data_IF_718606512159
#
_entry.id   IF_718606512159
#
_cell.length_a   1.000
_cell.length_b   1.000
_cell.length_c   1.000
_cell.angle_alpha   90.00
_cell.angle_beta   90.00
_cell.angle_gamma   90.00
#
_symmetry.space_group_name_H-M   'P 1'
#
loop_
_entity.id
_entity.type
_entity.pdbx_description
1 polymer ?
#
# COMPACT_ATOMS: atom_id res chain seq x y z
N UNK A 1 45.02 -33.25 30.28
CA UNK A 1 45.33 -33.95 29.21
C UNK A 1 44.17 -34.80 28.06
N UNK A 2 44.53 -35.10 27.05
CA UNK A 2 44.10 -35.51 25.74
C UNK A 2 43.28 -34.76 25.14
N UNK A 3 43.96 -34.36 24.12
CA UNK A 3 43.46 -33.98 22.73
C UNK A 3 42.60 -35.63 21.80
N UNK A 4 42.02 -35.08 21.45
CA UNK A 4 41.33 -36.09 20.12
C UNK A 4 41.18 -35.17 19.03
N UNK A 5 41.38 -34.93 17.78
CA UNK A 5 40.86 -34.34 16.47
C UNK A 5 40.28 -35.13 15.93
N UNK A 6 39.05 -34.88 15.04
CA UNK A 6 38.69 -35.54 13.61
C UNK A 6 37.52 -34.55 13.14
N UNK A 7 38.31 -34.34 12.18
CA UNK A 7 37.79 -33.40 10.65
C UNK A 7 36.71 -34.37 10.61
N UNK A 8 35.43 -33.97 9.94
CA UNK A 8 35.06 -34.39 8.57
C UNK A 8 33.75 -33.54 8.05
N UNK A 9 33.89 -33.33 6.67
CA UNK A 9 33.02 -32.45 6.17
C UNK A 9 32.11 -32.45 5.72
N UNK A 10 30.86 -31.35 5.83
CA UNK A 10 29.76 -31.57 4.67
C UNK A 10 28.86 -30.28 4.50
N UNK A 11 29.28 -29.48 3.30
CA UNK A 11 28.78 -27.85 2.74
C UNK A 11 27.72 -27.97 2.82
N UNK A 12 27.19 -27.48 3.30
CA UNK A 12 26.17 -26.44 2.61
C UNK A 12 26.21 -24.99 2.50
N UNK A 13 25.85 -25.02 0.86
CA UNK A 13 26.21 -23.65 -0.02
C UNK A 13 24.68 -22.32 0.45
N UNK A 14 25.27 -21.32 0.71
CA UNK A 14 24.64 -20.03 1.22
C UNK A 14 24.91 -19.57 -0.24
N UNK A 15 23.71 -19.12 -0.57
CA UNK A 15 23.93 -18.43 -1.73
C UNK A 15 23.71 -16.83 -1.52
N UNK A 16 24.38 -16.26 -1.27
CA UNK A 16 24.48 -14.61 -1.21
C UNK A 16 24.64 -13.63 -2.10
N UNK A 17 23.97 -13.19 -2.32
CA UNK A 17 23.65 -12.23 -3.56
C UNK A 17 24.78 -11.21 -3.36
N UNK A 18 25.30 -10.90 -4.47
CA UNK A 18 26.46 -10.23 -5.13
C UNK A 18 26.58 -9.07 -4.64
N UNK A 19 26.70 -8.58 -3.86
CA UNK A 19 27.23 -6.90 -3.65
C UNK A 19 28.54 -7.19 -4.48
N UNK A 20 28.28 -6.24 -5.79
CA UNK A 20 29.81 -6.56 -6.90
C UNK A 20 30.71 -5.37 -5.81
N UNK A 21 31.64 -5.87 -5.08
CA UNK A 21 32.90 -5.43 -4.46
C UNK A 21 33.86 -4.99 -5.53
N UNK A 22 34.02 -3.82 -5.82
CA UNK A 22 35.28 -3.64 -6.88
C UNK A 22 36.54 -4.45 -6.15
N UNK A 23 36.63 -5.81 -6.01
CA UNK A 23 37.73 -6.30 -6.25
C UNK A 23 39.24 -5.93 -7.93
N UNK A 24 39.17 -4.86 -7.62
CA UNK A 24 40.55 -4.45 -8.77
C UNK A 24 41.64 -5.88 -8.37
N UNK A 25 41.40 -6.69 -9.86
CA UNK A 25 42.76 -7.47 -9.99
C UNK A 25 43.73 -6.82 -10.12
N UNK A 26 44.87 -6.99 -9.64
CA UNK A 26 46.52 -7.00 -9.91
C UNK A 26 46.60 -7.47 -11.09
N UNK A 27 47.07 -6.05 -12.04
CA UNK A 27 47.71 -6.16 -13.00
C UNK A 27 49.32 -5.77 -12.70
N UNK A 28 50.07 -6.96 -13.39
CA UNK A 28 51.62 -6.98 -13.68
C UNK A 28 51.94 -5.73 -14.18
N UNK A 29 52.82 -4.81 -13.04
CA UNK A 29 53.35 -3.37 -13.11
C UNK A 29 54.75 -3.56 -13.96
N UNK A 30 54.41 -2.82 -15.04
CA UNK A 30 55.54 -2.13 -15.44
C UNK A 30 56.35 -1.14 -14.57
N UNK A 31 57.91 -0.75 -14.60
CA UNK A 31 58.58 -0.44 -13.72
C UNK A 31 57.75 1.13 -13.64
N UNK A 32 57.30 1.42 -12.74
CA UNK A 32 56.90 2.67 -11.98
C UNK A 32 58.08 3.64 -12.20
N UNK A 33 58.41 4.98 -12.93
CA UNK A 33 58.84 5.67 -13.68
C UNK A 33 58.79 6.58 -12.16
N UNK A 34 59.28 6.68 -11.25
CA UNK A 34 59.87 7.68 -10.01
C UNK A 34 59.68 8.76 -10.47
N UNK A 35 59.24 10.05 -9.58
CA UNK A 35 59.08 11.62 -9.97
C UNK A 35 59.80 12.27 -8.94
N UNK A 36 60.56 13.42 -9.09
CA UNK A 36 60.77 13.85 -7.68
C UNK A 36 60.22 15.31 -7.81
N UNK A 37 59.44 15.47 -8.28
CA UNK A 37 58.24 16.15 -7.97
C UNK A 37 57.75 16.39 -7.09
N UNK A 38 57.87 17.26 -6.00
CA UNK A 38 57.49 16.93 -4.23
C UNK A 38 55.75 16.81 -4.67
N UNK A 39 55.63 17.89 -5.34
CA UNK A 39 54.27 18.49 -5.35
C UNK A 39 53.25 17.23 -6.16
N UNK A 40 53.36 16.42 -7.20
CA UNK A 40 53.17 15.42 -7.44
C UNK A 40 52.89 14.67 -6.29
N UNK A 41 54.31 13.88 -5.87
CA UNK A 41 54.05 12.72 -5.16
C UNK A 41 53.38 13.18 -3.69
N UNK A 42 53.40 14.25 -3.39
CA UNK A 42 52.12 14.59 -2.08
C UNK A 42 51.00 14.69 -1.85
N UNK A 43 50.88 15.31 -3.63
CA UNK A 43 49.09 15.42 -3.97
C UNK A 43 48.83 13.97 -4.65
N UNK A 44 49.56 12.75 -4.72
CA UNK A 44 48.84 11.65 -5.25
C UNK A 44 48.66 10.78 -3.87
N UNK A 45 49.58 10.98 -2.65
CA UNK A 45 49.57 10.41 -1.44
C UNK A 45 48.55 10.83 -0.97
N UNK A 46 48.05 12.22 -0.63
CA UNK A 46 47.15 12.72 0.04
C UNK A 46 45.94 11.99 -0.53
N UNK A 47 45.89 11.74 -2.25
CA UNK A 47 45.16 10.79 -3.05
C UNK A 47 44.97 9.41 -2.38
N UNK A 48 45.74 9.01 -2.00
CA UNK A 48 45.83 7.40 -1.87
C UNK A 48 45.55 6.98 -0.66
N UNK A 49 46.30 8.09 0.72
CA UNK A 49 45.47 8.06 1.68
C UNK A 49 44.20 7.87 2.43
N UNK A 50 43.23 8.76 1.40
CA UNK A 50 42.35 9.61 1.49
C UNK A 50 40.94 8.67 0.98
N UNK A 51 41.43 7.90 -0.49
CA UNK A 51 40.46 7.27 -1.32
C UNK A 51 39.09 6.53 -0.50
N UNK A 52 39.66 5.79 0.35
CA UNK A 52 38.96 4.83 1.53
C UNK A 52 37.84 5.78 2.90
N UNK A 53 38.90 6.27 3.19
CA UNK A 53 38.50 6.66 4.67
C UNK A 53 37.77 8.44 4.23
N UNK A 54 37.99 8.70 3.49
CA UNK A 54 37.71 10.18 3.29
C UNK A 54 37.81 10.24 1.66
N UNK A 55 36.52 10.06 0.83
CA UNK A 55 36.57 10.13 -0.28
C UNK A 55 36.55 11.43 -1.28
N UNK A 56 35.35 12.61 -0.35
CA UNK A 56 36.09 14.01 -0.50
C UNK A 56 37.26 14.43 -0.79
N UNK A 57 38.37 14.22 0.05
CA UNK A 57 39.59 14.85 0.31
C UNK A 57 39.95 13.97 -0.70
N UNK A 58 40.09 12.47 -1.21
CA UNK A 58 40.77 11.92 -2.48
C UNK A 58 40.36 13.00 -3.51
N UNK A 59 38.73 13.19 -3.65
CA UNK A 59 38.22 13.86 -4.93
C UNK A 59 39.13 15.57 -5.15
N UNK A 60 39.17 15.63 -3.83
CA UNK A 60 39.92 17.51 -4.08
C UNK A 60 41.44 17.08 -4.27
N UNK A 61 41.86 16.54 -3.77
CA UNK A 61 43.47 15.72 -4.51
C UNK A 61 44.04 15.29 -6.17
N UNK A 62 42.68 14.54 -6.06
CA UNK A 62 42.62 14.00 -7.55
C UNK A 62 42.57 15.13 -8.27
N UNK A 63 41.58 16.30 -8.18
CA UNK A 63 41.38 17.26 -8.92
C UNK A 63 42.65 18.13 -8.93
N UNK A 64 43.06 18.23 -7.80
CA UNK A 64 44.30 19.47 -7.61
C UNK A 64 45.56 18.86 -8.40
N UNK A 65 45.83 17.50 -8.60
CA UNK A 65 46.60 17.15 -9.69
C UNK A 65 46.50 17.15 -10.73
N UNK A 66 45.23 17.07 -11.30
CA UNK A 66 44.74 16.82 -12.77
C UNK A 66 45.03 18.28 -13.13
N UNK A 67 44.92 19.56 -12.07
CA UNK A 67 44.51 20.83 -12.75
C UNK A 67 46.50 21.02 -13.29
N UNK A 68 47.50 20.44 -12.25
CA UNK A 68 49.02 20.42 -12.59
C UNK A 68 49.70 20.29 -13.59
N UNK A 69 48.94 18.46 -13.64
CA UNK A 69 49.58 17.74 -14.48
C UNK A 69 48.61 16.67 -15.71
N UNK A 70 47.28 17.42 -15.51
CA UNK A 70 46.14 16.69 -16.45
C UNK A 70 46.67 16.52 -17.79
N UNK A 71 47.36 16.93 -18.70
CA UNK A 71 48.08 17.29 -19.73
C UNK A 71 49.03 15.59 -19.88
N UNK A 72 49.69 15.35 -19.29
CA UNK A 72 50.38 14.31 -18.49
C UNK A 72 49.77 13.05 -19.17
N UNK A 73 50.42 12.00 -20.46
CA UNK A 73 49.57 10.94 -20.20
C UNK A 73 50.65 9.85 -19.45
N UNK A 74 50.43 9.91 -18.25
CA UNK A 74 51.01 8.81 -17.45
C UNK A 74 50.05 7.62 -16.96
N UNK A 75 50.65 6.59 -16.51
CA UNK A 75 49.71 5.68 -15.38
C UNK A 75 49.19 6.73 -14.27
N UNK A 76 49.80 7.73 -13.67
CA UNK A 76 48.67 8.34 -12.40
C UNK A 76 47.54 9.59 -12.99
N UNK A 77 48.11 10.33 -13.99
CA UNK A 77 46.88 11.09 -15.02
C UNK A 77 45.90 10.02 -15.55
N UNK A 78 45.87 9.12 -15.55
CA UNK A 78 45.14 8.20 -16.66
C UNK A 78 44.38 7.39 -15.46
N UNK A 79 44.83 6.47 -14.09
CA UNK A 79 44.07 6.38 -13.06
C UNK A 79 42.88 7.76 -12.28
N UNK A 80 43.90 8.96 -12.05
CA UNK A 80 43.25 9.69 -11.68
C UNK A 80 41.57 10.49 -12.46
N UNK A 81 41.88 10.00 -13.57
CA UNK A 81 40.85 10.81 -14.75
C UNK A 81 39.94 9.30 -14.54
N UNK A 82 40.07 8.32 -14.64
CA UNK A 82 39.16 7.70 -14.24
C UNK A 82 38.42 7.45 -12.89
N UNK A 83 39.39 7.91 -11.95
CA UNK A 83 38.43 7.83 -10.55
C UNK A 83 37.47 8.72 -10.80
N UNK A 84 38.07 10.10 -10.80
CA UNK A 84 37.13 10.90 -10.66
C UNK A 84 35.92 11.21 -11.17
N UNK A 85 35.53 10.43 -12.66
CA UNK A 85 34.74 10.26 -13.46
C UNK A 85 33.51 9.25 -12.51
N UNK A 86 34.30 8.31 -12.04
CA UNK A 86 33.80 7.11 -11.12
C UNK A 86 32.85 7.54 -10.22
N UNK A 87 34.19 8.87 -9.04
CA UNK A 87 33.48 9.66 -8.05
C UNK A 87 32.08 10.60 -8.45
N UNK A 88 32.21 11.22 -9.46
CA UNK A 88 31.23 12.42 -10.06
C UNK A 88 30.03 11.23 -10.20
N UNK A 89 30.38 10.09 -10.78
CA UNK A 89 28.92 9.63 -11.72
C UNK A 89 28.29 8.80 -9.86
N UNK A 90 29.11 8.32 -8.78
CA UNK A 90 28.77 7.43 -8.29
C UNK A 90 28.26 8.94 -6.64
N UNK A 91 28.37 9.71 -6.83
CA UNK A 91 27.98 11.05 -6.61
C UNK A 91 26.92 11.57 -6.74
N UNK A 92 26.58 11.65 -8.02
CA UNK A 92 25.53 11.85 -8.87
C UNK A 92 24.09 10.97 -8.38
N UNK A 93 24.77 9.40 -8.27
CA UNK A 93 23.84 8.64 -7.99
C UNK A 93 23.04 8.89 -6.78
N UNK A 94 24.10 8.67 -5.58
CA UNK A 94 23.59 9.14 -4.20
C UNK A 94 22.85 10.10 -4.47
N UNK A 95 23.23 11.81 -4.70
CA UNK A 95 22.38 12.20 -4.87
C UNK A 95 20.59 12.36 -5.24
N UNK A 96 21.04 11.71 -6.10
CA UNK A 96 19.53 11.89 -7.14
C UNK A 96 18.68 10.46 -6.31
N UNK A 97 19.41 9.77 -5.93
CA UNK A 97 18.36 8.43 -4.58
C UNK A 97 18.17 9.13 -3.56
N UNK A 98 19.01 10.37 -2.90
CA UNK A 98 18.49 11.02 -1.39
C UNK A 98 17.48 12.12 -1.94
N UNK A 99 17.27 12.47 -3.26
CA UNK A 99 16.11 13.36 -3.95
C UNK A 99 14.80 12.31 -4.24
N UNK A 100 15.09 11.81 -4.78
CA UNK A 100 13.73 10.19 -4.75
C UNK A 100 13.25 10.26 -3.31
N UNK A 101 14.18 9.68 -2.37
CA UNK A 101 13.74 9.73 -0.69
C UNK A 101 12.78 10.48 -0.28
N UNK A 102 13.45 11.72 -0.14
CA UNK A 102 13.10 13.05 0.19
C UNK A 102 11.48 13.32 -0.54
N UNK A 103 11.63 13.19 -1.52
CA UNK A 103 10.18 13.28 -2.65
C UNK A 103 8.90 12.05 -1.75
N UNK A 104 9.59 10.82 -1.48
CA UNK A 104 8.59 9.83 -1.32
C UNK A 104 7.99 10.30 0.45
N UNK A 105 9.03 10.66 0.77
CA UNK A 105 8.73 11.31 2.56
C UNK A 105 7.88 12.49 3.11
N UNK A 106 8.42 13.08 2.00
CA UNK A 106 6.66 14.25 1.79
C UNK A 106 5.83 14.18 1.45
N UNK A 107 5.57 13.09 0.21
CA UNK A 107 4.13 12.49 0.07
C UNK A 107 3.69 12.07 1.38
N UNK A 108 4.07 11.03 1.64
CA UNK A 108 3.78 10.18 3.15
C UNK A 108 3.49 11.18 4.19
N UNK A 109 4.66 12.00 4.55
CA UNK A 109 3.91 12.72 5.67
C UNK A 109 2.95 14.02 5.44
N UNK A 110 2.62 14.27 3.56
CA UNK A 110 1.76 14.82 3.79
C UNK A 110 0.42 14.34 4.30
N UNK A 111 -0.02 12.82 4.10
CA UNK A 111 -0.96 12.40 4.59
C UNK A 111 -1.09 12.26 6.33
N UNK A 112 0.17 11.87 7.15
CA UNK A 112 -0.01 12.60 7.86
C UNK A 112 -0.20 13.82 8.75
N UNK A 113 -0.06 15.11 8.11
CA UNK A 113 -0.52 16.32 8.06
C UNK A 113 -2.01 16.23 7.59
N UNK A 114 -2.49 15.60 7.10
CA UNK A 114 -4.02 15.69 6.55
C UNK A 114 -3.84 16.65 5.31
N UNK A 115 -2.63 16.60 4.61
CA UNK A 115 -2.39 17.64 3.82
C UNK A 115 -2.82 16.65 2.48
N UNK A 116 -3.84 16.23 2.15
CA UNK A 116 -4.20 14.93 0.89
C UNK A 116 -3.97 16.06 -0.50
N UNK A 117 -4.01 16.96 -0.74
CA UNK A 117 -4.32 17.55 -1.94
C UNK A 117 -2.25 17.66 -2.24
N UNK A 118 -1.71 18.21 -1.49
CA UNK A 118 -0.31 17.62 -1.77
C UNK A 118 0.36 16.22 -2.35
N UNK A 119 -0.30 15.72 -1.48
CA UNK A 119 0.15 14.50 -1.13
C UNK A 119 0.05 13.51 -2.67
N UNK A 120 -1.46 13.68 -2.80
CA UNK A 120 -2.31 13.23 -4.17
C UNK A 120 -1.16 14.04 -5.37
N UNK A 121 -0.84 15.50 -5.51
CA UNK A 121 -0.34 16.29 -6.41
C UNK A 121 1.25 15.95 -6.42
N UNK A 122 1.76 15.46 -5.81
CA UNK A 122 3.29 14.54 -5.94
C UNK A 122 2.80 13.11 -6.26
N UNK A 123 1.75 12.49 -6.63
CA UNK A 123 1.96 11.22 -6.26
C UNK A 123 2.65 10.65 -8.07
N UNK A 124 2.00 11.69 -9.04
CA UNK A 124 2.70 11.40 -10.42
C UNK A 124 4.30 11.55 -10.40
N UNK A 125 5.37 12.43 -9.82
CA UNK A 125 6.59 12.54 -9.83
C UNK A 125 7.01 10.87 -8.65
N UNK A 126 6.52 10.99 -7.94
CA UNK A 126 6.91 9.74 -6.78
C UNK A 126 6.97 8.58 -7.50
N UNK A 127 5.94 8.43 -8.28
CA UNK A 127 5.69 6.57 -9.02
C UNK A 127 6.28 6.75 -10.40
N UNK A 128 6.84 7.81 -10.77
CA UNK A 128 7.30 7.90 -11.82
C UNK A 128 8.56 7.75 -11.68
N UNK A 129 9.48 7.80 -10.48
CA UNK A 129 10.96 7.15 -9.79
C UNK A 129 10.36 5.90 -10.04
N UNK A 130 9.88 5.03 -9.10
CA UNK A 130 9.32 3.94 -8.76
C UNK A 130 8.06 3.40 -9.01
N UNK A 131 7.60 2.88 -10.65
CA UNK A 131 6.12 3.31 -10.43
C UNK A 131 5.16 1.70 -9.59
N UNK A 132 6.18 1.12 -9.08
CA UNK A 132 6.26 -0.41 -8.52
C UNK A 132 5.89 -0.15 -6.90
N UNK A 133 6.44 1.00 -6.27
CA UNK A 133 6.74 1.43 -5.02
C UNK A 133 5.10 0.88 -3.97
N UNK A 134 5.16 -0.03 -3.79
CA UNK A 134 3.90 -0.74 -2.89
C UNK A 134 3.79 -0.02 -1.47
N UNK A 135 4.95 0.29 -1.07
CA UNK A 135 4.24 1.72 0.35
C UNK A 135 3.68 2.87 0.06
N UNK A 136 3.96 3.68 -1.55
CA UNK A 136 3.28 4.70 -1.80
C UNK A 136 2.26 4.29 -2.24
N UNK A 137 2.00 3.22 -2.86
CA UNK A 137 0.54 2.67 -3.44
C UNK A 137 -0.41 2.43 -2.49
N UNK A 138 -0.03 1.83 -1.26
CA UNK A 138 -0.61 1.25 -0.22
C UNK A 138 -1.28 2.93 0.03
N UNK A 139 -0.11 3.76 1.00
CA UNK A 139 -0.94 5.20 1.03
C UNK A 139 -1.31 6.02 0.38
N UNK A 140 -1.36 6.10 -0.99
CA UNK A 140 -2.58 6.80 -1.98
C UNK A 140 -3.83 5.61 -1.92
N UNK A 141 -3.62 4.60 -1.67
CA UNK A 141 -5.18 3.50 -2.06
C UNK A 141 -6.13 4.06 -1.20
N UNK A 142 -5.05 3.75 -0.24
CA UNK A 142 -6.34 4.13 1.65
C UNK A 142 -6.68 5.32 2.15
N UNK A 143 -5.57 6.11 1.95
CA UNK A 143 -6.03 7.43 2.58
C UNK A 143 -6.72 8.10 1.85
N UNK A 144 -7.15 8.04 0.63
CA UNK A 144 -8.24 8.22 -0.21
C UNK A 144 -9.68 8.24 0.73
N UNK A 145 -9.86 7.06 1.49
CA UNK A 145 -11.32 7.01 2.39
C UNK A 145 -10.88 8.92 3.24
N UNK A 146 -9.83 8.23 3.78
CA UNK A 146 -9.70 9.42 4.97
C UNK A 146 -9.52 11.05 4.38
N UNK A 147 -9.30 11.17 3.21
CA UNK A 147 -9.79 12.32 2.49
C UNK A 147 -10.96 12.39 2.64
N UNK A 148 -11.69 11.42 2.20
CA UNK A 148 -13.03 11.16 2.06
C UNK A 148 -13.70 11.55 3.59
N UNK A 149 -13.01 10.83 4.13
CA UNK A 149 -14.80 11.00 5.52
C UNK A 149 -14.06 11.92 6.46
N UNK A 150 -12.70 12.07 6.49
CA UNK A 150 -12.39 13.23 7.49
C UNK A 150 -12.24 14.96 6.99
N UNK A 151 -11.90 14.81 5.46
CA UNK A 151 -11.68 16.20 4.90
C UNK A 151 -13.05 16.54 3.69
N UNK A 152 -13.57 15.52 4.10
CA UNK A 152 -15.18 15.42 3.05
C UNK A 152 -14.73 16.12 1.70
N UNK A 153 -13.59 15.25 0.82
CA UNK A 153 -12.91 15.38 -0.12
C UNK A 153 -13.12 14.92 -0.80
N UNK A 154 -14.32 14.06 -2.07
CA UNK A 154 -14.59 12.64 -2.88
C UNK A 154 -13.57 13.14 -4.02
N UNK A 155 -12.53 14.13 -4.60
CA UNK A 155 -11.80 14.44 -5.89
C UNK A 155 -10.98 13.66 -5.58
N UNK A 156 -10.00 12.64 -5.05
CA UNK A 156 -9.45 11.94 -5.10
C UNK A 156 -10.06 10.45 -5.17
N UNK A 157 -11.25 9.90 -5.13
CA UNK A 157 -11.14 8.78 -4.64
C UNK A 157 -10.82 7.92 -6.49
N UNK A 158 -11.15 8.49 -7.41
CA UNK A 158 -10.78 7.82 -8.59
C UNK A 158 -9.18 7.15 -8.30
N UNK A 159 -8.15 8.54 -8.34
CA UNK A 159 -7.29 7.99 -8.59
C UNK A 159 -7.42 7.07 -7.50
N UNK A 160 -7.40 7.12 -6.01
CA UNK A 160 -6.91 6.23 -4.92
C UNK A 160 -7.48 5.07 -5.91
N UNK A 161 -8.98 4.82 -6.05
CA UNK A 161 -8.34 3.31 -6.24
C UNK A 161 -8.23 2.76 -7.83
N UNK A 162 -7.52 3.22 -8.24
CA UNK A 162 -6.45 2.80 -9.31
C UNK A 162 -5.10 2.48 -8.11
N UNK A 163 -4.45 3.45 -7.81
CA UNK A 163 -3.56 2.80 -6.68
C UNK A 163 -3.61 1.87 -5.74
N UNK A 164 -5.03 1.94 -5.34
CA UNK A 164 -5.33 0.84 -4.32
C UNK A 164 -5.59 -0.99 -5.16
N UNK A 165 -5.87 -0.29 -6.33
CA UNK A 165 -6.08 -1.51 -7.00
C UNK A 165 -4.31 -2.48 -7.35
N UNK A 166 -3.90 -1.63 -7.29
CA UNK A 166 -2.27 -1.95 -8.03
C UNK A 166 -1.41 -1.96 -6.95
N UNK A 167 -1.77 -1.44 -5.69
CA UNK A 167 -1.55 -1.63 -4.34
C UNK A 167 -1.61 -3.11 -4.40
N UNK A 168 -2.77 -3.55 -4.35
CA UNK A 168 -3.36 -5.31 -4.16
C UNK A 168 -2.72 -5.97 -5.20
N UNK A 169 -2.66 -5.52 -6.15
CA UNK A 169 -2.19 -6.57 -7.88
C UNK A 169 -0.61 -6.85 -7.03
N UNK A 170 0.44 -6.05 -6.41
CA UNK A 170 1.45 -6.44 -6.39
C UNK A 170 1.85 -6.94 -5.07
N UNK A 171 0.72 -6.87 -3.81
CA UNK A 171 0.91 -7.40 -2.89
C UNK A 171 0.27 -9.42 -3.06
N UNK A 172 -0.27 -9.28 -4.02
CA UNK A 172 -0.74 -10.77 -4.51
C UNK A 172 0.00 -11.14 -5.01
N UNK A 173 0.59 -10.80 -5.95
CA UNK A 173 2.01 -11.52 -6.74
C UNK A 173 3.07 -11.62 -5.74
N UNK A 174 2.85 -11.16 -4.50
CA UNK A 174 4.11 -11.19 -3.43
C UNK A 174 5.62 -10.13 -3.54
N UNK A 175 4.90 -9.15 -3.65
CA UNK A 175 5.95 -8.00 -3.65
C UNK A 175 5.16 -7.18 -2.11
N UNK A 176 6.65 -7.14 -1.66
CA UNK A 176 6.63 -6.04 -0.24
C UNK A 176 6.82 -4.96 0.44
N UNK A 177 6.30 -4.10 0.66
CA UNK A 177 7.24 -2.94 0.92
C UNK A 177 8.24 -3.26 2.10
N UNK A 178 8.76 -2.60 2.54
CA UNK A 178 10.35 -2.96 3.40
C UNK A 178 9.53 -2.39 4.85
N UNK A 179 8.46 -1.74 5.04
CA UNK A 179 7.51 -2.09 6.56
C UNK A 179 6.31 -1.74 6.27
N UNK A 180 5.08 -2.92 6.70
CA UNK A 180 3.79 -2.71 6.71
C UNK A 180 3.14 -1.54 7.50
N UNK A 181 4.24 -1.24 8.22
CA UNK A 181 3.44 0.13 9.07
C UNK A 181 2.63 1.11 8.71
N UNK A 182 1.67 1.93 8.99
CA UNK A 182 1.25 1.76 10.01
C UNK A 182 0.40 0.47 10.35
N UNK A 183 0.22 -0.58 9.35
CA UNK A 183 -0.40 -1.59 9.32
C UNK A 183 -0.01 -2.38 10.30
N UNK A 184 -0.50 -3.52 10.62
CA UNK A 184 0.26 -5.05 11.73
C UNK A 184 0.78 -6.19 10.45
N UNK A 185 0.31 -6.13 9.31
CA UNK A 185 0.65 -6.72 8.03
C UNK A 185 -0.01 -6.87 6.71
N UNK A 186 0.23 -8.01 6.12
CA UNK A 186 -0.06 -7.93 4.82
C UNK A 186 -1.78 -7.92 4.84
N UNK A 187 -2.27 -8.73 5.68
CA UNK A 187 -3.81 -9.26 5.86
C UNK A 187 -4.11 -8.14 5.73
N UNK A 188 -3.88 -7.20 7.07
CA UNK A 188 -4.34 -6.15 7.53
C UNK A 188 -4.42 -4.75 6.47
N UNK A 189 -3.42 -4.94 5.57
CA UNK A 189 -3.31 -3.47 4.15
C UNK A 189 -4.50 -4.87 3.13
N UNK A 190 -4.48 -5.83 3.33
CA UNK A 190 -5.63 -6.38 1.70
C UNK A 190 -6.63 -6.07 2.35
N UNK A 191 -7.16 -6.39 3.38
CA UNK A 191 -8.49 -5.63 4.01
C UNK A 191 -9.04 -4.28 3.89
N UNK A 192 -8.07 -3.71 4.38
CA UNK A 192 -7.87 -2.14 4.43
C UNK A 192 -8.26 -1.23 2.73
N UNK A 193 -7.30 -2.21 1.81
CA UNK A 193 -7.45 -1.74 0.27
C UNK A 193 -8.62 -2.35 -0.20
N UNK A 194 -9.25 -3.37 -0.34
CA UNK A 194 -10.20 -3.90 -0.59
C UNK A 194 -11.80 -3.23 0.02
N UNK A 195 -11.47 -2.72 1.50
CA UNK A 195 -12.77 -1.84 2.08
C UNK A 195 -12.47 -0.39 1.32
N UNK A 196 -11.01 0.09 1.01
CA UNK A 196 -11.13 1.26 0.03
C UNK A 196 -11.63 1.29 -1.16
N UNK A 197 -11.81 0.10 -1.94
CA UNK A 197 -11.82 -0.11 -3.13
C UNK A 197 -14.05 -0.55 -3.21
N UNK A 198 -13.98 -0.50 -2.26
CA UNK A 198 -15.85 -0.88 -2.02
C UNK A 198 -16.28 0.86 -1.82
N UNK A 199 -15.48 1.06 -1.03
CA UNK A 199 -15.77 2.72 -0.56
C UNK A 199 -15.84 3.59 -1.53
N UNK A 200 -14.82 3.54 -2.52
CA UNK A 200 -15.11 4.55 -3.59
C UNK A 200 -15.92 3.66 -5.12
N UNK A 201 -16.38 2.66 -4.87
CA UNK A 201 -17.06 2.09 -5.52
C UNK A 201 -18.78 2.22 -5.44
N UNK A 202 -18.55 2.61 -3.63
CA UNK A 202 -20.27 2.66 -3.50
C UNK A 202 -21.49 3.34 -3.98
N UNK A 203 -20.74 4.85 -4.44
CA UNK A 203 -21.93 6.06 -4.87
C UNK A 203 -22.08 5.74 -6.10
N UNK A 204 -20.96 5.36 -6.92
CA UNK A 204 -20.74 5.14 -8.34
C UNK A 204 -21.29 3.97 -9.32
N UNK A 205 -21.04 2.63 -8.18
CA UNK A 205 -21.00 1.48 -8.73
C UNK A 205 -21.27 0.49 -7.53
N UNK A 206 -22.75 0.57 -6.56
CA UNK A 206 -22.82 0.06 -5.70
C UNK A 206 -22.72 -1.53 -6.14
N UNK A 207 -23.19 -1.72 -6.94
CA UNK A 207 -23.31 -3.76 -7.00
C UNK A 207 -21.77 -4.11 -7.01
N UNK A 208 -20.65 -3.29 -7.61
CA UNK A 208 -19.21 -3.76 -7.84
C UNK A 208 -18.88 -3.37 -5.96
N UNK A 209 -19.47 -2.44 -5.52
CA UNK A 209 -19.14 -2.08 -3.97
C UNK A 209 -19.18 -3.99 -3.11
N UNK A 210 -19.97 -4.19 -3.15
CA UNK A 210 -20.11 -5.82 -2.38
C UNK A 210 -18.62 -7.17 -2.43
N UNK A 211 -18.43 -7.02 -3.66
CA UNK A 211 -17.17 -8.10 -3.37
C UNK A 211 -15.69 -7.86 -2.69
N UNK A 212 -15.91 -6.56 -3.19
CA UNK A 212 -14.44 -6.07 -2.54
C UNK A 212 -15.03 -5.36 -0.58
N UNK A 213 -16.03 -5.29 -0.14
CA UNK A 213 -16.55 -5.62 1.49
C UNK A 213 -16.93 -6.79 2.25
N UNK A 214 -17.27 -7.83 0.98
CA UNK A 214 -17.17 -9.29 1.72
C UNK A 214 -15.41 -9.33 1.73
N UNK A 215 -14.71 -9.11 0.94
CA UNK A 215 -13.43 -9.47 0.87
C UNK A 215 -12.43 -8.93 2.24
N UNK A 216 -13.19 -7.66 2.63
CA UNK A 216 -12.18 -7.09 3.54
C UNK A 216 -12.95 -7.44 4.61
N UNK A 217 -14.29 -8.05 5.09
CA UNK A 217 -14.70 -8.40 5.87
C UNK A 217 -14.47 -10.20 5.88
N UNK A 218 -13.73 -10.80 5.45
CA UNK A 218 -13.46 -12.01 5.62
C UNK A 218 -12.06 -12.80 5.60
N UNK A 219 -10.97 -11.47 5.41
CA UNK A 219 -9.67 -11.18 5.61
C UNK A 219 -9.76 -10.95 7.66
N UNK A 220 -8.77 -12.11 7.99
CA UNK A 220 -8.07 -11.35 9.02
C UNK A 220 -7.61 -10.75 9.88
N UNK A 221 -8.52 -9.51 10.37
CA UNK A 221 -7.75 -8.06 10.04
C UNK A 221 -9.27 -6.94 11.16
N UNK A 222 -8.32 -6.21 11.55
CA UNK A 222 -9.14 -4.89 12.15
C UNK A 222 -10.60 -4.54 11.46
N UNK A 223 -10.84 -4.79 9.89
CA UNK A 223 -11.87 -4.53 9.36
C UNK A 223 -12.59 -5.70 9.33
N UNK A 224 -12.32 -6.75 9.48
CA UNK A 224 -13.24 -8.05 10.06
C UNK A 224 -14.32 -7.61 10.78
N UNK A 225 -13.46 -7.15 12.00
CA UNK A 225 -14.42 -6.48 13.37
C UNK A 225 -14.74 -4.68 13.25
N UNK A 226 -14.30 -4.16 12.35
CA UNK A 226 -14.92 -2.92 11.86
C UNK A 226 -16.52 -2.71 11.49
N UNK A 227 -17.21 -2.11 12.16
CA UNK A 227 -18.62 -1.71 12.10
C UNK A 227 -18.71 -1.09 10.86
N UNK A 228 -18.33 0.08 10.40
CA UNK A 228 -18.16 0.57 9.05
C UNK A 228 -17.72 -0.29 7.89
N UNK A 229 -17.10 -1.44 8.39
CA UNK A 229 -17.15 -2.53 6.97
C UNK A 229 -18.77 -3.02 6.29
N UNK A 230 -19.21 -3.45 7.73
CA UNK A 230 -20.75 -4.08 7.47
C UNK A 230 -22.13 -3.52 7.15
N UNK A 231 -21.65 -1.54 7.48
CA UNK A 231 -22.32 -0.45 7.49
C UNK A 231 -22.37 -0.33 6.13
N UNK A 232 -21.23 -0.40 5.21
CA UNK A 232 -21.04 0.38 4.14
C UNK A 232 -21.40 -1.28 3.08
N UNK A 233 -20.93 -2.05 3.29
CA UNK A 233 -21.69 -3.41 2.42
C UNK A 233 -23.24 -3.18 2.51
N UNK A 234 -24.07 -3.04 3.62
CA UNK A 234 -25.33 -2.83 3.59
C UNK A 234 -25.73 -1.79 2.58
N UNK A 235 -24.89 -0.63 2.71
CA UNK A 235 -25.55 0.85 1.59
C UNK A 235 -25.16 0.29 0.30
N UNK A 236 -24.37 -0.38 -0.07
CA UNK A 236 -23.58 -1.14 -1.63
C UNK A 236 -25.53 -2.35 -2.09
N UNK A 237 -25.36 -3.05 -0.70
CA UNK A 237 -26.46 -4.10 -1.25
C UNK A 237 -28.01 -3.03 -1.63
N UNK A 238 -28.34 -2.10 -0.77
CA UNK A 238 -29.51 -0.74 -0.49
C UNK A 238 -29.51 -0.75 -2.24
N UNK A 239 -27.97 0.63 -2.49
CA UNK A 239 -28.10 1.35 -3.55
C UNK A 239 -27.91 0.45 -4.51
N UNK A 240 -27.94 -0.60 -4.60
CA UNK A 240 -27.23 -1.37 -5.84
C UNK A 240 -28.39 -2.25 -5.99
N UNK A 241 -28.02 -3.58 -5.95
CA UNK A 241 -29.07 -4.77 -6.07
C UNK A 241 -30.52 -4.43 -5.89
N UNK A 242 -30.73 -3.88 -4.72
CA UNK A 242 -32.28 -4.09 -3.55
C UNK A 242 -33.03 -2.93 -4.04
N UNK A 243 -32.62 -1.85 -4.50
CA UNK A 243 -32.75 -0.56 -5.94
C UNK A 243 -33.31 -1.30 -7.05
N UNK A 244 -32.42 -1.55 -7.56
CA UNK A 244 -32.66 -2.07 -9.04
C UNK A 244 -33.72 -3.16 -8.86
N UNK A 245 -33.69 -4.14 -8.18
CA UNK A 245 -35.08 -4.90 -7.98
C UNK A 245 -36.15 -4.42 -7.79
N UNK A 246 -36.58 -3.35 -7.21
CA UNK A 246 -37.45 -2.88 -6.37
C UNK A 246 -37.62 -1.88 -7.51
N UNK A 247 -37.10 -1.34 -8.38
CA UNK A 247 -37.37 -0.36 -8.86
C UNK A 247 -38.04 -1.32 -10.19
N UNK A 248 -37.42 -2.12 -10.59
CA UNK A 248 -37.89 -3.00 -11.95
C UNK A 248 -39.20 -3.54 -11.48
N UNK A 249 -39.58 -4.33 -10.07
CA UNK A 249 -40.96 -4.90 -9.79
C UNK A 249 -41.58 -4.32 -9.79
N UNK A 250 -41.64 -2.64 -9.00
CA UNK A 250 -42.53 -1.79 -9.15
C UNK A 250 -43.25 -1.07 -10.53
N UNK A 251 -42.43 -0.89 -11.48
CA UNK A 251 -42.21 -0.67 -12.51
C UNK A 251 -43.40 -1.91 -13.43
N UNK A 252 -42.80 -3.09 -13.33
CA UNK A 252 -43.63 -4.23 -14.11
C UNK A 252 -44.77 -4.66 -13.44
N UNK A 253 -44.89 -5.04 -12.46
CA UNK A 253 -45.79 -5.80 -11.33
C UNK A 253 -46.98 -4.17 -10.21
N UNK A 254 -45.89 -3.51 -9.88
CA UNK A 254 -46.71 -2.48 -9.14
C UNK A 254 -48.09 -1.70 -8.92
N UNK A 255 -49.09 -2.32 -10.37
CA UNK A 255 -50.43 -2.25 -10.35
C UNK A 255 -51.40 -2.93 -11.13
N UNK A 256 -50.78 -4.58 -11.55
CA UNK A 256 -51.17 -5.86 -11.45
C UNK A 256 -51.15 -6.88 -10.64
N UNK A 257 -52.57 -7.86 -11.00
CA UNK A 257 -52.74 -8.37 -10.02
C UNK A 257 -51.40 -9.74 -9.92
N UNK A 258 -51.59 -10.09 -8.71
CA UNK A 258 -50.24 -11.16 -8.32
C UNK A 258 -50.26 -12.50 -9.74
N UNK A 259 -48.92 -11.98 -9.93
CA UNK A 259 -49.06 -13.44 -10.56
C UNK A 259 -47.74 -14.16 -10.28
N UNK A 260 -47.13 -15.88 -10.45
CA UNK A 260 -46.02 -16.46 -10.69
C UNK A 260 -44.99 -15.54 -11.15
N UNK A 261 -45.11 -14.59 -12.08
CA UNK A 261 -43.57 -13.73 -12.25
C UNK A 261 -43.22 -12.93 -10.86
N UNK A 262 -44.52 -12.43 -10.36
CA UNK A 262 -44.70 -11.22 -9.55
C UNK A 262 -44.02 -11.83 -8.72
N UNK A 263 -44.63 -13.12 -8.00
CA UNK A 263 -43.88 -14.12 -6.65
C UNK A 263 -42.37 -14.45 -6.81
N UNK A 264 -41.99 -14.45 -8.39
CA UNK A 264 -40.52 -14.74 -8.48
C UNK A 264 -39.89 -13.73 -8.39
N UNK A 265 -40.13 -12.88 -9.16
CA UNK A 265 -39.22 -11.39 -9.01
C UNK A 265 -39.19 -10.44 -7.15
N UNK A 266 -40.49 -10.74 -6.36
CA UNK A 266 -40.67 -10.36 -5.16
C UNK A 266 -39.30 -11.07 -4.01
N UNK A 267 -39.32 -12.38 -4.27
CA UNK A 267 -38.30 -13.05 -4.10
C UNK A 267 -37.16 -12.73 -4.12
N UNK A 268 -36.68 -12.86 -5.51
CA UNK A 268 -35.03 -12.31 -5.45
C UNK A 268 -35.01 -10.81 -4.92
N UNK A 269 -35.83 -10.28 -4.58
CA UNK A 269 -35.70 -8.75 -3.70
C UNK A 269 -35.57 -9.12 -2.28
N UNK A 270 -36.68 -10.29 -2.00
CA UNK A 270 -36.26 -10.35 -0.31
C UNK A 270 -35.14 -11.59 0.15
N UNK A 271 -34.28 -12.10 -1.02
CA UNK A 271 -32.83 -12.38 -0.90
C UNK A 271 -31.66 -11.36 -0.87
N UNK A 272 -31.87 -10.43 -1.51
CA UNK A 272 -31.10 -9.43 -1.28
C UNK A 272 -31.36 -8.47 -0.39
N UNK A 273 -32.54 -8.42 0.25
CA UNK A 273 -32.58 -7.81 1.62
C UNK A 273 -32.32 -8.29 2.75
N UNK A 274 -32.25 -9.98 2.65
CA UNK A 274 -32.08 -10.75 3.78
C UNK A 274 -30.70 -10.57 3.92
N UNK A 275 -29.39 -10.07 2.84
CA UNK A 275 -28.27 -9.60 2.82
C UNK A 275 -27.88 -8.48 3.50
N UNK A 276 -29.00 -7.37 3.25
CA UNK A 276 -28.77 -6.05 3.66
C UNK A 276 -29.58 -5.79 5.24
N UNK A 277 -30.18 -6.72 5.71
CA UNK A 277 -30.51 -7.10 6.96
C UNK A 277 -29.27 -7.66 7.57
N UNK A 278 -28.79 -8.64 7.45
CA UNK A 278 -27.78 -9.46 7.55
C UNK A 278 -26.48 -8.21 7.93
N UNK A 279 -26.17 -8.03 6.97
CA UNK A 279 -25.07 -6.73 7.31
C UNK A 279 -25.07 -5.35 8.52
N UNK A 280 -26.76 -5.32 7.98
CA UNK A 280 -26.59 -4.04 9.26
C UNK A 280 -26.44 -4.68 10.44
N UNK A 281 -27.03 -5.86 10.98
CA UNK A 281 -27.53 -6.27 11.95
C UNK A 281 -25.97 -6.44 12.69
N UNK A 282 -24.65 -7.21 11.72
CA UNK A 282 -23.65 -7.09 12.27
C UNK A 282 -22.65 -5.79 12.27
N UNK A 283 -23.29 -4.34 11.48
CA UNK A 283 -22.75 -3.33 11.94
C UNK A 283 -23.03 -2.92 13.30
N UNK A 284 -24.60 -3.06 13.50
CA UNK A 284 -25.07 -2.84 15.00
C UNK A 284 -24.74 -3.13 16.30
N UNK A 285 -24.51 -5.21 15.89
CA UNK A 285 -23.63 -5.73 16.84
C UNK A 285 -22.15 -5.68 16.90
N UNK A 286 -21.59 -5.36 16.12
CA UNK A 286 -20.02 -4.78 16.32
C UNK A 286 -19.91 -3.41 16.91
N UNK A 287 -20.92 -2.65 16.47
CA UNK A 287 -20.95 -1.01 17.31
C UNK A 287 -21.44 -0.85 18.62
N UNK A 288 -22.17 -1.66 18.91
CA UNK A 288 -22.54 -1.70 20.29
C UNK A 288 -20.99 -1.88 21.20
N UNK A 289 -19.72 -2.46 20.86
CA UNK A 289 -19.02 -2.77 21.98
C UNK A 289 -18.25 -1.69 21.45
N UNK A 290 -18.39 -0.12 21.13
CA UNK A 290 -17.61 1.19 21.03
C UNK A 290 -18.42 2.10 21.54
N UNK A 291 -18.21 2.35 22.70
CA UNK A 291 -19.07 3.58 23.00
C UNK A 291 -19.26 4.79 21.93
N UNK A 292 -18.08 5.09 21.43
CA UNK A 292 -17.94 5.86 20.17
C UNK A 292 -18.48 5.81 18.84
N UNK A 293 -19.22 4.77 18.94
CA UNK A 293 -19.88 4.55 18.11
C UNK A 293 -21.40 4.48 17.97
N UNK A 294 -21.70 4.93 19.35
CA UNK A 294 -23.34 4.72 20.12
C UNK A 294 -24.21 5.75 19.09
N UNK A 295 -23.98 6.84 18.35
CA UNK A 295 -24.79 7.72 17.63
C UNK A 295 -24.61 7.07 16.15
N UNK A 296 -23.65 6.23 15.55
CA UNK A 296 -23.60 5.68 14.55
C UNK A 296 -24.67 4.36 14.44
N UNK A 297 -24.44 3.69 15.40
CA UNK A 297 -25.41 2.86 15.87
C UNK A 297 -26.75 2.89 15.89
N UNK A 298 -27.01 4.05 16.82
CA UNK A 298 -28.90 4.35 16.84
C UNK A 298 -29.26 4.37 15.37
N UNK A 299 -28.66 5.50 14.53
CA UNK A 299 -28.80 5.24 13.20
C UNK A 299 -29.06 4.13 12.25
N UNK A 300 -28.05 3.08 12.12
CA UNK A 300 -27.84 2.07 11.53
C UNK A 300 -29.08 1.10 12.31
N UNK A 301 -29.36 0.95 13.41
CA UNK A 301 -30.24 0.32 14.33
C UNK A 301 -31.76 0.37 13.71
N UNK A 302 -31.79 2.07 13.80
CA UNK A 302 -33.01 2.74 13.13
C UNK A 302 -33.75 2.03 12.02
N UNK A 303 -32.47 1.89 10.38
CA UNK A 303 -32.39 1.43 9.41
C UNK A 303 -33.02 -0.01 9.61
N UNK A 304 -32.01 -0.57 10.27
CA UNK A 304 -32.16 -2.41 10.67
C UNK A 304 -33.30 -2.25 10.68
N UNK A 305 -34.27 -1.88 11.52
CA UNK A 305 -35.46 -2.17 12.40
C UNK A 305 -36.87 -2.11 11.44
N UNK A 306 -36.11 -0.82 10.41
CA UNK A 306 -37.60 -0.74 8.80
C UNK A 306 -37.23 -1.51 8.14
N UNK A 307 -36.10 -1.98 7.63
CA UNK A 307 -35.66 -3.23 6.90
C UNK A 307 -36.65 -4.80 7.17
N UNK A 308 -36.10 -4.99 8.88
CA UNK A 308 -36.66 -5.85 9.37
C UNK A 308 -38.10 -6.11 9.36
N UNK A 309 -38.74 -4.86 9.90
CA UNK A 309 -40.63 -4.73 9.78
C UNK A 309 -40.75 -5.24 8.32
N UNK A 310 -40.57 -4.45 7.12
CA UNK A 310 -40.92 -4.84 5.96
C UNK A 310 -40.50 -6.08 5.66
N UNK A 311 -39.53 -7.04 5.98
CA UNK A 311 -39.48 -8.51 5.43
C UNK A 311 -40.63 -9.18 6.59
N UNK A 312 -40.84 -8.99 7.95
CA UNK A 312 -41.67 -9.33 8.41
C UNK A 312 -42.92 -9.02 9.61
N UNK A 313 -43.71 -8.94 8.32
CA UNK A 313 -44.74 -8.01 8.36
C UNK A 313 -45.41 -7.46 9.55
N UNK A 314 -44.69 -6.27 8.90
CA UNK A 314 -44.46 -4.86 9.85
C UNK A 314 -44.04 -4.91 11.82
N UNK A 315 -43.67 -6.41 11.72
CA UNK A 315 -43.24 -6.79 13.00
C UNK A 315 -41.50 -6.70 13.03
N UNK A 316 -40.73 -6.34 14.63
CA UNK A 316 -39.76 -6.41 14.80
C UNK A 316 -39.31 -7.54 15.84
N UNK A 317 -40.24 -8.24 16.39
CA UNK A 317 -40.60 -9.59 17.11
C UNK A 317 -39.11 -10.29 16.74
N UNK A 318 -38.34 -10.93 17.16
CA UNK A 318 -37.44 -11.67 17.10
C UNK A 318 -35.92 -10.58 16.92
N UNK A 319 -35.89 -9.47 16.36
CA UNK A 319 -34.75 -8.47 16.24
C UNK A 319 -33.50 -8.38 16.45
N UNK A 320 -34.07 -8.34 18.02
CA UNK A 320 -32.51 -8.55 19.10
C UNK A 320 -31.92 -9.74 18.94
N UNK A 321 -32.31 -11.02 19.19
CA UNK A 321 -32.18 -12.24 19.15
C UNK A 321 -31.35 -12.13 17.80
N UNK A 322 -31.54 -11.95 16.67
CA UNK A 322 -30.73 -11.87 15.57
C UNK A 322 -29.85 -11.03 15.38
N UNK A 323 -29.91 -10.00 15.89
CA UNK A 323 -28.72 -9.02 16.68
C UNK A 323 -27.73 -9.64 16.75
N UNK A 324 -27.92 -10.19 18.58
CA UNK A 324 -27.03 -11.47 19.16
C UNK A 324 -26.62 -12.14 18.49
N UNK A 325 -27.23 -13.35 17.63
CA UNK A 325 -26.64 -14.38 17.25
C UNK A 325 -25.90 -13.66 15.53
N UNK A 326 -26.22 -12.82 15.14
CA UNK A 326 -25.95 -13.11 13.43
C UNK A 326 -23.95 -13.09 13.60
N UNK A 327 -23.41 -13.04 14.20
CA UNK A 327 -21.88 -12.15 14.08
C UNK A 327 -21.03 -14.55 14.18
N UNK A 328 -22.35 -15.23 15.09
CA UNK A 328 -21.87 -16.19 15.15
C UNK A 328 -22.05 -17.39 13.77
N UNK A 329 -22.78 -16.67 12.49
CA UNK A 329 -23.24 -16.95 11.36
C UNK A 329 -22.08 -16.74 10.52
N UNK A 330 -22.06 -17.49 9.26
CA UNK A 330 -21.33 -17.01 7.97
C UNK A 330 -22.15 -15.77 7.51
N UNK A 331 -20.84 -15.01 7.09
CA UNK A 331 -21.21 -13.60 5.97
C UNK A 331 -21.85 -14.00 4.94
N UNK A 332 -23.25 -14.12 4.30
CA UNK A 332 -23.98 -14.66 3.32
C UNK A 332 -22.83 -13.91 2.36
N UNK A 333 -22.60 -14.72 0.89
CA UNK A 333 -21.60 -14.87 -0.07
C UNK A 333 -22.60 -14.10 -1.28
N UNK A 334 -21.94 -12.90 -1.96
CA UNK A 334 -22.49 -12.07 -2.89
C UNK A 334 -23.64 -12.56 -3.90
#
# INVERSE_FOLDING_TARGET
>A
MKKIMLACFFALALAVGATARLQAQPRTSTPVQETDDEYKVTTYKKFVDNREPYPQVAYQAARDYMVKYGKEDDQYTRYLRDWIKAYEEDERTRRVAAEKADREQQLLGSFTQKDYAKAYGMAKQVLADNPENVKVLIALGYEGVGASTEARNENFNNEAGGYAQKAIQLIESGKTPDTWAPFKNKEDVLASLYYAEGFYALKTKPESAVPNFVKAAQIDSDRKSAPSTYYYLALAYQGGAYKRLSDDYSKRFGNQAESPESKAALENINKVLDKLIDAYARAVALAQKDPKQAAAMTQWRARLSDFYKFRHENSDAGLNEFISGVLATPLPQP
#
